data_IF_044791225172
#
_entry.id   IF_044791225172
#
_cell.length_a   1.000
_cell.length_b   1.000
_cell.length_c   1.000
_cell.angle_alpha   90.00
_cell.angle_beta   90.00
_cell.angle_gamma   90.00
#
_symmetry.space_group_name_H-M   'P 1'
#
loop_
_entity.id
_entity.type
_entity.pdbx_description
1 polymer ?
#
# COMPACT_ATOMS: atom_id res chain seq x y z
N UNK A 1 48.23 44.80 -18.74
CA UNK A 1 46.54 45.12 -18.64
C UNK A 1 45.68 43.56 -18.54
N UNK A 2 45.57 42.62 -17.62
CA UNK A 2 45.19 41.66 -17.55
C UNK A 2 43.24 41.30 -18.15
N UNK A 3 43.13 40.98 -18.59
CA UNK A 3 41.52 40.96 -19.15
C UNK A 3 41.20 39.35 -18.66
N UNK A 4 40.42 39.25 -17.82
CA UNK A 4 39.92 37.97 -16.84
C UNK A 4 39.46 37.27 -17.73
N UNK A 5 38.87 36.22 -17.91
CA UNK A 5 38.62 34.97 -18.84
C UNK A 5 37.28 35.01 -18.17
N UNK A 6 35.96 34.68 -18.75
CA UNK A 6 35.01 34.41 -18.14
C UNK A 6 34.74 32.75 -18.22
N UNK A 7 34.41 31.86 -17.35
CA UNK A 7 34.16 30.44 -17.83
C UNK A 7 32.58 30.68 -18.27
N UNK A 8 32.28 30.28 -19.11
CA UNK A 8 30.82 29.76 -19.73
C UNK A 8 30.69 28.88 -18.94
N UNK A 9 29.89 28.62 -18.13
CA UNK A 9 29.16 27.04 -17.35
C UNK A 9 27.70 26.75 -18.09
N UNK A 10 28.07 26.17 -19.25
CA UNK A 10 26.81 25.23 -19.91
C UNK A 10 25.71 25.33 -19.09
N UNK A 11 24.84 25.65 -18.82
CA UNK A 11 23.74 25.19 -17.81
C UNK A 11 23.43 23.89 -18.72
N UNK A 12 22.94 22.46 -18.39
CA UNK A 12 22.75 21.57 -18.59
C UNK A 12 20.74 22.06 -18.67
N UNK A 13 20.15 21.73 -19.61
CA UNK A 13 19.21 21.31 -19.74
C UNK A 13 18.37 20.21 -18.86
N UNK A 14 18.10 20.63 -17.77
CA UNK A 14 17.38 19.38 -17.22
C UNK A 14 15.71 19.16 -17.96
N UNK A 15 15.93 18.55 -18.71
CA UNK A 15 14.71 17.91 -19.59
C UNK A 15 13.16 18.20 -18.29
N UNK A 16 12.38 18.72 -18.55
CA UNK A 16 11.46 18.91 -17.65
C UNK A 16 10.52 17.65 -17.76
N UNK A 17 10.50 16.67 -16.99
CA UNK A 17 9.38 15.91 -16.39
C UNK A 17 8.73 17.12 -15.52
N UNK A 18 7.33 17.70 -16.04
CA UNK A 18 6.10 18.09 -15.39
C UNK A 18 5.79 17.33 -14.45
N UNK A 19 6.08 18.13 -12.99
CA UNK A 19 5.50 17.10 -11.87
C UNK A 19 3.93 17.02 -12.36
N UNK A 20 3.00 16.17 -12.53
CA UNK A 20 1.83 15.62 -12.36
C UNK A 20 1.86 16.24 -10.83
N UNK A 21 1.46 17.18 -10.16
CA UNK A 21 1.43 17.63 -9.17
C UNK A 21 -0.44 16.94 -8.94
N UNK A 22 -0.22 15.57 -8.88
CA UNK A 22 -1.34 15.41 -7.84
C UNK A 22 -1.95 16.13 -6.71
N UNK A 23 -2.72 16.80 -6.96
CA UNK A 23 -3.06 17.84 -5.84
C UNK A 23 -4.29 17.56 -4.91
N UNK A 24 -4.12 15.71 -4.84
CA UNK A 24 -4.66 14.84 -4.08
C UNK A 24 -2.96 14.14 -3.13
N UNK A 25 -3.65 13.69 -1.91
CA UNK A 25 -2.17 13.24 -1.06
C UNK A 25 -2.62 12.77 -0.05
N UNK A 26 -2.28 11.08 0.40
CA UNK A 26 -2.25 10.78 1.72
C UNK A 26 -1.45 11.23 2.39
N UNK A 27 -1.96 11.89 3.90
CA UNK A 27 -1.56 12.64 4.95
C UNK A 27 -1.41 11.53 5.99
N UNK A 28 -2.08 10.38 6.21
CA UNK A 28 -2.16 9.74 7.22
C UNK A 28 -3.10 8.18 6.55
N UNK A 29 -2.76 7.49 8.07
CA UNK A 29 -2.24 6.99 8.63
C UNK A 29 -0.66 6.89 8.39
N UNK A 30 0.43 7.49 9.43
CA UNK A 30 1.83 6.96 9.26
C UNK A 30 2.30 5.37 8.78
N UNK A 31 2.81 5.67 7.96
CA UNK A 31 3.61 4.38 7.55
C UNK A 31 4.66 3.29 8.25
N UNK A 32 5.32 4.12 9.02
CA UNK A 32 5.89 3.91 10.55
C UNK A 32 5.52 2.55 11.01
N UNK A 33 4.22 2.77 10.89
CA UNK A 33 3.36 1.85 12.10
C UNK A 33 2.53 0.90 11.50
N UNK A 34 2.88 -0.47 11.52
CA UNK A 34 1.81 -1.31 10.97
C UNK A 34 0.30 -0.61 10.99
N UNK A 35 -0.45 -1.45 10.01
CA UNK A 35 -2.18 -1.64 10.24
C UNK A 35 -2.51 -2.28 10.95
N UNK A 36 -3.32 -2.17 12.30
CA UNK A 36 -4.01 -3.45 12.74
C UNK A 36 -5.13 -3.34 12.50
N UNK A 37 -5.78 -4.55 11.63
CA UNK A 37 -7.05 -5.30 10.73
C UNK A 37 -7.84 -5.36 11.85
N UNK A 38 -7.60 -5.87 13.36
CA UNK A 38 -8.15 -5.66 14.83
C UNK A 38 -8.45 -4.77 15.58
N UNK A 39 -7.98 -3.27 14.94
CA UNK A 39 -8.15 -1.89 15.53
C UNK A 39 -9.25 -1.74 15.54
N UNK A 40 -10.27 -0.93 16.28
CA UNK A 40 -12.25 -0.59 16.55
C UNK A 40 -12.01 0.08 15.23
N UNK A 41 -11.22 0.92 14.94
CA UNK A 41 -10.76 2.08 13.99
C UNK A 41 -9.66 2.47 13.23
N UNK A 42 -9.40 2.84 12.48
CA UNK A 42 -8.29 3.51 11.31
C UNK A 42 -8.73 5.17 10.34
N UNK A 43 -8.68 6.13 10.91
CA UNK A 43 -8.79 7.23 10.38
C UNK A 43 -7.58 7.37 9.25
N UNK A 44 -7.85 7.43 8.19
CA UNK A 44 -7.48 8.05 6.86
C UNK A 44 -7.96 9.40 6.49
N UNK A 45 -6.60 9.95 6.30
CA UNK A 45 -6.77 11.43 5.92
C UNK A 45 -5.68 11.99 4.72
N UNK A 46 -6.39 12.65 3.97
CA UNK A 46 -5.86 13.26 2.81
C UNK A 46 -6.05 14.83 2.66
N UNK A 47 -5.08 15.29 1.74
CA UNK A 47 -4.86 16.87 1.24
C UNK A 47 -5.50 16.61 -0.19
N UNK A 48 -6.59 17.61 -0.19
CA UNK A 48 -7.30 17.86 -2.02
C UNK A 48 -7.08 19.52 -1.95
N UNK A 49 -6.20 19.80 -3.05
CA UNK A 49 -5.93 20.81 -4.04
C UNK A 49 -6.90 20.65 -4.92
N UNK A 50 -7.15 19.36 -5.16
CA UNK A 50 -7.93 18.63 -6.69
C UNK A 50 -9.21 19.66 -6.73
N UNK A 51 -8.82 20.70 -7.88
CA UNK A 51 -10.37 21.06 -8.09
C UNK A 51 -11.30 20.26 -9.43
N UNK A 52 -10.85 19.35 -10.12
CA UNK A 52 -10.96 18.18 -10.89
C UNK A 52 -12.12 17.43 -10.82
N UNK A 53 -11.89 17.14 -9.54
CA UNK A 53 -12.71 15.69 -9.12
C UNK A 53 -13.15 15.99 -7.70
N UNK A 54 -14.59 15.87 -7.96
CA UNK A 54 -15.51 15.90 -6.79
C UNK A 54 -15.78 14.80 -5.69
N UNK A 55 -15.02 13.68 -6.21
CA UNK A 55 -15.66 12.48 -5.39
C UNK A 55 -14.25 11.35 -5.62
N UNK A 56 -13.88 10.55 -4.35
CA UNK A 56 -13.47 9.11 -4.53
C UNK A 56 -13.79 7.98 -4.14
N UNK A 57 -13.22 6.15 -4.73
CA UNK A 57 -13.42 5.69 -3.88
C UNK A 57 -12.41 4.81 -3.42
N UNK A 58 -12.67 4.66 -2.15
CA UNK A 58 -11.21 4.22 -1.49
C UNK A 58 -11.15 2.74 -1.12
N UNK A 59 -9.96 2.15 -1.48
CA UNK A 59 -10.26 0.74 -1.78
C UNK A 59 -8.96 0.57 -0.43
N UNK A 60 -8.30 -0.50 0.14
CA UNK A 60 -7.60 -1.29 0.71
C UNK A 60 -6.87 -2.30 -0.05
N UNK A 61 -5.30 -2.28 -0.84
CA UNK A 61 -4.82 -2.90 -1.72
C UNK A 61 -3.69 -3.65 -1.54
N UNK A 62 -3.25 -4.73 -1.88
CA UNK A 62 -1.77 -5.16 -1.74
C UNK A 62 -1.66 -4.74 -2.91
N UNK A 63 0.22 -3.79 -2.63
CA UNK A 63 1.08 -3.67 -3.59
C UNK A 63 1.38 -4.59 -4.70
N UNK A 64 1.56 -3.80 -6.01
CA UNK A 64 1.66 -4.95 -7.25
C UNK A 64 -0.07 -5.49 -7.88
N UNK A 65 -0.84 -4.60 -7.29
CA UNK A 65 -2.26 -4.71 -8.10
C UNK A 65 -2.75 -6.41 -8.30
N UNK A 66 -2.11 -7.13 -8.76
CA UNK A 66 -2.85 -8.35 -8.86
C UNK A 66 -3.43 -9.28 -8.12
N UNK A 67 -2.84 -8.57 -6.58
CA UNK A 67 -3.35 -9.40 -5.39
C UNK A 67 -4.58 -9.42 -4.75
N UNK A 68 -4.81 -8.90 -3.38
CA UNK A 68 -6.08 -8.40 -2.56
C UNK A 68 -6.44 -7.16 -3.23
N UNK A 69 -7.69 -6.92 -3.08
CA UNK A 69 -8.19 -5.63 -3.56
C UNK A 69 -9.56 -5.97 -2.60
N UNK A 70 -9.86 -4.56 -1.82
CA UNK A 70 -10.98 -4.63 -1.25
C UNK A 70 -11.40 -2.81 -1.02
N UNK A 71 -13.01 -2.30 -1.47
CA UNK A 71 -13.74 -1.34 -1.34
C UNK A 71 -14.33 -0.94 -0.18
N UNK A 72 -12.95 0.11 0.69
CA UNK A 72 -13.52 0.51 1.63
C UNK A 72 -14.71 0.94 2.06
N UNK A 73 -14.97 1.98 0.58
CA UNK A 73 -15.68 2.91 0.50
C UNK A 73 -15.67 3.56 -0.62
N UNK A 74 -17.40 4.22 -1.57
CA UNK A 74 -17.51 4.94 -2.70
C UNK A 74 -18.17 6.81 -2.37
N UNK A 75 -17.57 7.03 -3.50
CA UNK A 75 -18.32 8.11 -3.75
C UNK A 75 -18.14 9.13 -2.53
N UNK A 76 -17.13 9.26 -1.34
CA UNK A 76 -16.79 9.72 -0.64
C UNK A 76 -16.56 11.43 -1.56
N UNK A 77 -16.81 12.35 -0.80
CA UNK A 77 -16.28 13.73 -0.79
C UNK A 77 -14.73 14.10 -1.07
N UNK A 78 -14.19 14.24 -2.00
CA UNK A 78 -12.98 15.01 -1.94
C UNK A 78 -12.32 15.87 -0.94
N UNK A 79 -13.19 16.97 -0.67
CA UNK A 79 -13.54 17.89 0.50
C UNK A 79 -13.27 17.90 1.58
N UNK A 80 -13.80 16.41 1.90
CA UNK A 80 -14.36 16.14 3.65
C UNK A 80 -12.30 15.89 4.59
N UNK A 81 -11.77 15.55 3.30
CA UNK A 81 -10.05 15.56 3.77
C UNK A 81 -9.79 14.17 5.01
N UNK A 82 -10.99 13.13 5.44
CA UNK A 82 -10.77 12.04 6.11
C UNK A 82 -11.99 11.16 6.04
N UNK A 83 -11.78 9.85 6.46
CA UNK A 83 -12.60 9.21 6.84
C UNK A 83 -12.16 8.24 7.59
N UNK A 84 -13.24 7.89 8.83
CA UNK A 84 -13.13 6.74 9.94
C UNK A 84 -12.99 5.40 9.48
N UNK A 85 -12.24 4.58 8.89
CA UNK A 85 -12.54 3.58 8.57
C UNK A 85 -12.59 2.17 9.73
N UNK A 86 -13.90 1.00 10.01
CA UNK A 86 -13.13 0.11 10.46
C UNK A 86 -12.60 -1.04 9.78
N UNK A 87 -11.73 -1.31 10.23
CA UNK A 87 -10.85 -2.75 9.77
C UNK A 87 -11.75 -3.84 9.75
N UNK A 88 -12.69 -4.26 10.70
CA UNK A 88 -12.99 -5.25 11.15
C UNK A 88 -14.04 -5.93 9.68
N UNK A 89 -14.18 -5.25 8.87
CA UNK A 89 -15.47 -5.60 7.26
C UNK A 89 -14.27 -5.96 6.31
N UNK A 90 -12.74 -5.46 6.65
CA UNK A 90 -11.59 -6.52 5.48
C UNK A 90 -11.65 -7.92 6.04
N UNK A 91 -11.33 -7.85 7.54
CA UNK A 91 -10.75 -9.28 8.31
C UNK A 91 -12.01 -10.19 8.12
N UNK A 92 -13.28 -9.62 8.43
CA UNK A 92 -14.21 -10.66 8.17
C UNK A 92 -14.36 -11.16 6.37
N UNK A 93 -14.76 -9.83 5.28
CA UNK A 93 -14.03 -10.51 4.19
C UNK A 93 -13.19 -11.38 3.44
N UNK A 94 -11.78 -11.19 4.25
CA UNK A 94 -10.80 -12.63 3.99
C UNK A 94 -11.10 -13.49 4.76
N UNK A 95 -11.86 -13.74 5.91
CA UNK A 95 -12.26 -14.60 6.96
C UNK A 95 -13.38 -15.36 5.83
N UNK A 96 -14.28 -14.86 5.45
CA UNK A 96 -15.06 -15.84 4.59
C UNK A 96 -14.75 -16.05 3.30
N UNK A 97 -13.94 -15.92 2.75
CA UNK A 97 -12.94 -16.33 1.40
C UNK A 97 -11.83 -17.40 1.93
N UNK A 98 -12.03 -17.53 3.29
CA UNK A 98 -10.61 -18.18 3.70
C UNK A 98 -9.38 -17.56 2.85
N UNK A 99 -9.38 -16.57 2.45
CA UNK A 99 -8.15 -15.73 2.19
C UNK A 99 -7.21 -15.63 2.58
N UNK A 100 -5.89 -15.93 2.14
CA UNK A 100 -4.83 -15.75 3.33
C UNK A 100 -3.63 -14.42 2.42
N UNK A 101 -3.57 -13.58 3.91
CA UNK A 101 -2.49 -12.65 3.04
C UNK A 101 -1.07 -12.85 2.65
N UNK A 102 -0.41 -12.75 1.56
CA UNK A 102 0.71 -13.14 1.70
C UNK A 102 1.66 -12.45 2.86
N UNK A 103 2.58 -13.42 3.01
CA UNK A 103 3.55 -13.06 4.44
C UNK A 103 4.79 -12.01 3.76
N UNK A 104 4.75 -10.94 4.59
CA UNK A 104 5.61 -9.68 3.57
C UNK A 104 5.20 -9.12 2.85
N UNK A 105 4.11 -8.99 2.37
CA UNK A 105 3.60 -8.17 1.50
C UNK A 105 3.12 -6.86 1.90
N UNK A 106 3.42 -5.73 1.60
CA UNK A 106 2.69 -4.50 1.76
C UNK A 106 1.47 -4.05 1.39
N UNK A 107 0.90 -3.32 1.86
CA UNK A 107 -0.64 -2.68 1.57
C UNK A 107 -0.50 -1.48 1.31
N UNK A 108 -1.61 -0.69 0.79
CA UNK A 108 -1.77 0.61 0.34
C UNK A 108 -3.21 1.07 0.68
N UNK A 109 -3.92 2.27 0.57
CA UNK A 109 -4.53 2.91 0.55
C UNK A 109 -4.70 3.16 -1.04
N UNK A 110 -6.19 2.86 -1.59
CA UNK A 110 -6.32 3.62 -2.92
C UNK A 110 -7.15 3.98 -3.01
N UNK A 111 -7.26 5.61 -3.52
CA UNK A 111 -7.78 6.69 -4.17
C UNK A 111 -7.98 6.47 -5.46
N UNK A 112 -9.69 6.16 -5.69
CA UNK A 112 -9.67 6.20 -7.19
C UNK A 112 -10.52 7.68 -7.40
N UNK A 113 -9.99 8.53 -7.92
CA UNK A 113 -10.53 10.01 -8.22
C UNK A 113 -11.62 9.97 -8.65
N UNK A 114 -12.33 10.59 -9.50
CA UNK A 114 -13.69 10.68 -10.15
C UNK A 114 -15.03 11.53 -9.47
N UNK A 115 -15.55 12.30 -11.07
CA UNK A 115 -16.81 12.93 -10.53
C UNK A 115 -18.26 11.74 -10.79
N UNK A 116 -19.28 12.76 -10.33
CA UNK A 116 -20.33 12.09 -10.37
C UNK A 116 -20.88 11.34 -11.35
N UNK A 117 -20.95 9.93 -11.35
CA UNK A 117 -21.39 9.32 -12.37
C UNK A 117 -20.53 9.45 -13.64
N UNK A 118 -19.20 9.52 -13.08
CA UNK A 118 -18.06 9.11 -14.00
C UNK A 118 -16.92 7.78 -14.02
N UNK A 119 -16.84 6.98 -14.97
CA UNK A 119 -16.45 6.23 -14.74
C UNK A 119 -15.02 6.53 -15.24
N UNK A 120 -14.52 7.96 -16.21
CA UNK A 120 -13.30 8.09 -15.74
C UNK A 120 -12.84 9.28 -14.95
N UNK A 121 -11.65 8.85 -14.73
CA UNK A 121 -11.09 8.78 -13.23
C UNK A 121 -9.30 8.70 -13.45
N UNK A 122 -8.80 8.88 -11.88
CA UNK A 122 -7.52 9.15 -12.03
C UNK A 122 -7.30 8.14 -10.51
N UNK A 123 -5.84 7.50 -10.45
CA UNK A 123 -5.91 6.62 -8.97
C UNK A 123 -4.46 7.09 -8.40
N UNK A 124 -4.42 7.64 -6.99
CA UNK A 124 -3.89 7.67 -5.99
C UNK A 124 -3.31 7.04 -5.44
N UNK A 125 -2.08 6.25 -4.62
CA UNK A 125 -2.13 5.43 -3.79
C UNK A 125 -1.17 6.14 -2.67
N UNK A 126 -1.27 5.53 -1.57
CA UNK A 126 -1.19 5.59 -0.17
C UNK A 126 0.44 5.57 -0.56
N UNK A 127 1.84 5.36 0.98
CA UNK A 127 2.44 4.29 0.93
C UNK A 127 2.31 3.34 1.09
N UNK A 128 3.13 2.46 1.63
CA UNK A 128 3.01 1.38 2.06
C UNK A 128 3.01 0.96 3.33
N UNK A 129 2.01 0.07 4.01
CA UNK A 129 2.28 -0.40 5.05
C UNK A 129 2.25 -1.93 5.12
N UNK A 130 3.04 -2.38 6.39
CA UNK A 130 2.17 -3.92 6.69
C UNK A 130 1.20 -4.07 7.53
N UNK A 131 0.93 -5.16 7.62
CA UNK A 131 -0.79 -5.27 8.19
C UNK A 131 -0.50 -6.31 9.62
N UNK A 132 -1.01 -6.15 10.38
CA UNK A 132 -0.69 -6.87 11.84
C UNK A 132 -2.58 -6.88 12.14
N UNK A 133 -2.74 -8.20 13.36
CA UNK A 133 -4.32 -8.27 13.87
C UNK A 133 -4.99 -9.39 13.09
N UNK A 134 -4.54 -9.81 11.80
CA UNK A 134 -5.15 -10.66 11.08
C UNK A 134 -4.34 -11.80 11.33
N UNK A 135 -5.33 -13.11 11.44
CA UNK A 135 -4.96 -14.12 11.87
C UNK A 135 -4.78 -15.48 11.03
N UNK A 136 -4.87 -14.88 9.35
CA UNK A 136 -4.67 -15.76 8.24
C UNK A 136 -3.73 -15.33 7.73
N UNK A 137 -2.26 -15.13 7.87
CA UNK A 137 -1.34 -14.89 6.79
C UNK A 137 -0.98 -15.88 6.36
N UNK A 138 -0.41 -15.58 4.81
CA UNK A 138 0.15 -17.66 4.66
C UNK A 138 1.98 -17.26 5.18
N UNK A 139 1.92 -18.56 5.49
CA UNK A 139 3.68 -18.62 5.46
C UNK A 139 4.56 -17.94 4.24
N UNK A 140 5.25 -17.12 5.04
CA UNK A 140 6.23 -16.46 4.12
C UNK A 140 6.81 -17.94 3.25
N UNK A 141 6.88 -18.01 1.90
CA UNK A 141 7.19 -19.30 0.97
C UNK A 141 8.86 -19.22 1.38
N UNK A 142 9.28 -20.00 2.32
CA UNK A 142 10.78 -20.29 2.27
C UNK A 142 11.39 -20.47 0.93
N UNK A 143 12.02 -19.53 0.65
CA UNK A 143 12.89 -19.70 -1.03
C UNK A 143 13.84 -20.50 -0.62
N UNK A 144 13.58 -21.75 -0.94
CA UNK A 144 14.56 -23.17 -1.01
C UNK A 144 15.46 -22.58 -1.81
N UNK A 145 16.98 -22.36 -1.16
CA UNK A 145 17.64 -21.97 -1.77
C UNK A 145 18.43 -23.46 -1.63
N UNK A 146 18.34 -24.39 -2.65
CA UNK A 146 19.33 -25.69 -2.56
C UNK A 146 20.34 -25.76 -1.80
N UNK A 147 20.71 -25.20 -0.41
CA UNK A 147 21.85 -25.50 0.28
C UNK A 147 21.83 -26.65 0.88
N UNK A 148 22.40 -27.54 0.07
CA UNK A 148 23.01 -29.05 0.37
C UNK A 148 23.41 -29.17 1.71
N UNK A 149 22.29 -29.59 2.78
CA UNK A 149 22.76 -29.81 4.36
C UNK A 149 22.19 -31.21 4.72
N UNK A 150 23.23 -31.72 4.84
CA UNK A 150 22.37 -33.62 5.14
C UNK A 150 21.77 -33.68 6.57
N UNK A 151 20.56 -34.11 6.44
CA UNK A 151 20.10 -34.24 8.25
C UNK A 151 19.95 -35.72 8.46
N UNK A 152 21.07 -36.21 8.97
CA UNK A 152 21.29 -37.46 9.57
C UNK A 152 20.12 -37.55 10.78
N UNK A 153 19.24 -38.76 10.07
CA UNK A 153 18.09 -39.44 10.88
C UNK A 153 18.64 -39.95 11.92
N UNK A 154 18.79 -40.21 13.39
CA UNK A 154 19.05 -40.99 14.33
C UNK A 154 17.73 -41.56 14.70
N UNK A 155 17.58 -42.54 14.18
CA UNK A 155 16.22 -43.36 14.99
C UNK A 155 16.73 -44.12 15.97
N UNK A 156 16.13 -43.54 17.21
CA UNK A 156 16.31 -43.84 18.75
C UNK A 156 15.27 -45.85 18.18
N UNK A 157 16.25 -46.60 18.79
CA UNK A 157 15.13 -47.35 18.53
C UNK A 157 14.74 -48.04 20.55
N UNK A 158 13.85 -48.32 20.40
CA UNK A 158 12.99 -48.50 21.62
C UNK A 158 12.51 -50.24 20.80
N UNK A 159 12.92 -50.86 21.52
CA UNK A 159 12.63 -52.68 22.09
C UNK A 159 12.87 -52.68 23.17
N UNK A 160 12.18 -52.83 23.93
CA UNK A 160 12.18 -54.45 24.75
C UNK A 160 10.69 -54.76 25.54
N UNK A 161 10.00 -56.16 25.09
CA UNK A 161 9.08 -57.06 25.37
C UNK A 161 8.07 -56.78 26.22
#
# INVERSE_FOLDING_TARGET
MRIPQIPVFATALLLGTAPIVSCFSFTGPSTSEPLGLNASSIDIFWNNDNTQYSQLDLHFTEEGGDGFSYTIAQNLSVSHGSFTWNPSNVSNALQSTKFKLPSGSDFNFMAMLHDANSTAGTTITSGNYRVTGYPYISAAASSLYPQSAAALLVMASAMFL
#
